data_IF_352963734247
#
_entry.id   IF_352963734247
#
_cell.length_a   1.000
_cell.length_b   1.000
_cell.length_c   1.000
_cell.angle_alpha   90.00
_cell.angle_beta   90.00
_cell.angle_gamma   90.00
#
_symmetry.space_group_name_H-M   'P 1'
#
loop_
_entity.id
_entity.type
_entity.pdbx_description
1 polymer ?
#
# COMPACT_ATOMS: atom_id res chain seq x y z
N UNK A 1 -52.73 1.68 -39.57
CA UNK A 1 -51.38 1.80 -40.38
C UNK A 1 -49.94 2.73 -39.31
N UNK A 2 -50.46 3.34 -38.97
CA UNK A 2 -49.94 4.65 -38.52
C UNK A 2 -48.86 4.05 -36.45
N UNK A 3 -49.70 3.29 -36.01
CA UNK A 3 -49.39 2.36 -35.06
C UNK A 3 -47.88 1.91 -34.84
N UNK A 4 -48.52 0.70 -35.70
CA UNK A 4 -46.75 0.17 -36.12
C UNK A 4 -46.32 0.60 -36.61
N UNK A 5 -45.77 1.55 -37.12
CA UNK A 5 -45.00 2.50 -37.34
C UNK A 5 -44.48 3.02 -36.85
N UNK A 6 -45.02 3.74 -36.07
CA UNK A 6 -44.62 4.34 -34.49
C UNK A 6 -43.82 3.07 -33.22
N UNK A 7 -44.41 1.60 -33.21
CA UNK A 7 -43.83 0.72 -32.94
C UNK A 7 -41.92 0.37 -33.10
N UNK A 8 -42.07 0.34 -34.77
CA UNK A 8 -40.88 -0.31 -35.65
C UNK A 8 -39.85 1.10 -35.26
N UNK A 9 -40.57 2.50 -35.10
CA UNK A 9 -39.05 3.24 -34.65
C UNK A 9 -38.61 3.08 -33.55
N UNK A 10 -39.36 3.25 -32.86
CA UNK A 10 -39.24 2.89 -31.32
C UNK A 10 -37.83 1.73 -30.67
N UNK A 11 -38.61 0.81 -32.06
CA UNK A 11 -37.93 -0.43 -31.66
C UNK A 11 -36.62 -0.34 -32.63
N UNK A 12 -35.82 0.57 -33.03
CA UNK A 12 -34.82 0.74 -34.16
C UNK A 12 -34.44 2.08 -33.30
N UNK A 13 -34.82 2.70 -32.48
CA UNK A 13 -34.26 4.21 -31.81
C UNK A 13 -33.35 3.22 -30.59
N UNK A 14 -33.98 2.20 -29.84
CA UNK A 14 -33.81 1.63 -28.66
C UNK A 14 -32.84 0.44 -28.99
N UNK A 15 -32.75 -0.04 -30.20
CA UNK A 15 -31.32 -0.78 -30.26
C UNK A 15 -30.26 0.02 -31.21
N UNK A 16 -29.91 1.40 -31.33
CA UNK A 16 -29.30 2.13 -31.60
C UNK A 16 -28.63 2.94 -30.59
N UNK A 17 -29.06 2.95 -29.64
CA UNK A 17 -28.52 3.13 -27.99
C UNK A 17 -27.65 2.44 -27.60
N UNK A 18 -27.78 0.98 -27.53
CA UNK A 18 -27.25 -0.04 -27.35
C UNK A 18 -25.89 -0.19 -27.50
N UNK A 19 -25.73 0.17 -28.60
CA UNK A 19 -24.72 0.39 -29.45
C UNK A 19 -23.11 0.96 -28.92
N UNK A 20 -23.21 1.52 -27.73
CA UNK A 20 -22.16 1.98 -27.36
C UNK A 20 -21.20 1.55 -26.29
N UNK A 21 -19.85 0.66 -27.11
CA UNK A 21 -18.80 0.00 -26.61
C UNK A 21 -18.22 1.08 -25.25
N UNK A 22 -18.76 0.43 -24.24
CA UNK A 22 -18.37 1.61 -22.91
C UNK A 22 -16.89 0.29 -22.71
N UNK A 23 -15.95 1.15 -22.85
CA UNK A 23 -14.65 0.77 -22.33
C UNK A 23 -14.56 1.29 -21.32
N UNK A 24 -15.40 1.04 -19.83
CA UNK A 24 -14.77 1.21 -18.27
C UNK A 24 -14.46 0.30 -18.08
N UNK A 25 -14.04 -0.91 -18.40
CA UNK A 25 -12.95 -2.42 -17.68
C UNK A 25 -11.75 -1.65 -17.95
N UNK A 26 -11.13 -0.82 -16.83
CA UNK A 26 -9.64 -1.08 -16.72
C UNK A 26 -9.13 -2.56 -17.28
N UNK A 27 -8.07 -2.48 -17.70
CA UNK A 27 -7.54 -3.71 -18.79
C UNK A 27 -6.87 -4.45 -16.97
N UNK A 28 -7.02 -5.58 -17.22
CA UNK A 28 -6.26 -6.93 -16.51
C UNK A 28 -5.22 -6.89 -16.38
N UNK A 29 -4.31 -6.46 -17.16
CA UNK A 29 -2.88 -6.19 -16.65
C UNK A 29 -2.56 -4.84 -16.11
N UNK A 30 -3.33 -3.55 -16.51
CA UNK A 30 -2.96 -2.67 -15.91
C UNK A 30 -3.47 -2.99 -13.96
N UNK A 31 -4.68 -3.46 -13.72
CA UNK A 31 -4.89 -3.86 -12.59
C UNK A 31 -3.69 -5.02 -11.84
N UNK A 32 -3.21 -6.01 -12.51
CA UNK A 32 -2.29 -6.81 -11.94
C UNK A 32 -1.12 -6.13 -11.93
N UNK A 33 -0.77 -5.23 -12.77
CA UNK A 33 0.73 -4.29 -12.17
C UNK A 33 0.00 -3.29 -10.99
N UNK A 34 -0.82 -2.80 -10.68
CA UNK A 34 -1.25 -1.92 -9.34
C UNK A 34 -1.54 -3.13 -8.33
N UNK A 35 -1.76 -4.33 -8.59
CA UNK A 35 -1.69 -5.01 -7.11
C UNK A 35 -0.85 -6.25 -7.25
N UNK A 36 0.30 -6.02 -8.16
CA UNK A 36 1.93 -7.07 -7.82
C UNK A 36 2.92 -5.59 -7.40
N UNK A 37 2.07 -4.07 -7.22
CA UNK A 37 3.10 -3.36 -6.54
C UNK A 37 3.72 -3.73 -4.88
N UNK A 38 4.79 -4.25 -4.84
CA UNK A 38 5.14 -4.27 -3.54
C UNK A 38 5.74 -2.91 -3.09
N UNK A 39 5.12 -2.50 -1.98
CA UNK A 39 6.02 -1.09 -1.20
C UNK A 39 6.12 -1.55 -0.01
N UNK A 40 7.87 -1.84 0.35
CA UNK A 40 8.17 -1.84 1.61
C UNK A 40 7.33 -1.26 2.45
N UNK A 41 7.23 -0.86 3.67
CA UNK A 41 6.72 0.50 4.55
C UNK A 41 7.73 -0.14 5.78
N UNK A 42 7.78 0.75 6.39
CA UNK A 42 8.71 0.71 7.82
C UNK A 42 9.81 1.47 7.96
N UNK A 43 10.66 1.04 9.00
CA UNK A 43 11.64 1.57 8.97
C UNK A 43 12.56 1.77 8.09
N UNK A 44 13.44 2.62 8.74
CA UNK A 44 14.92 3.07 7.34
C UNK A 44 15.38 1.59 7.18
N UNK A 45 15.73 0.84 8.26
CA UNK A 45 16.78 -0.14 7.98
C UNK A 45 16.17 -1.45 7.17
N UNK A 46 14.22 -1.37 7.62
CA UNK A 46 13.67 -2.94 6.65
C UNK A 46 13.58 -2.29 5.09
N UNK A 47 13.41 -1.01 5.05
CA UNK A 47 12.97 -0.90 3.80
C UNK A 47 14.58 -0.94 2.82
N UNK A 48 15.36 -0.98 3.60
CA UNK A 48 17.03 -1.19 2.87
C UNK A 48 16.87 -2.62 2.37
N UNK A 49 16.09 -3.50 2.89
CA UNK A 49 16.02 -4.70 3.27
C UNK A 49 14.92 -5.29 2.24
N UNK A 50 14.61 -4.37 1.50
CA UNK A 50 13.28 -4.54 0.04
C UNK A 50 12.28 -4.85 1.00
N UNK A 51 12.19 -4.82 2.78
CA UNK A 51 10.79 -5.08 3.55
C UNK A 51 11.03 -6.84 3.50
N UNK A 52 12.56 -7.69 3.81
CA UNK A 52 12.63 -8.59 3.90
C UNK A 52 12.67 -8.64 5.68
N UNK A 53 11.23 -8.16 6.12
CA UNK A 53 10.95 -8.53 7.95
C UNK A 53 10.17 -9.61 8.64
N UNK A 54 9.58 -10.65 7.64
CA UNK A 54 8.89 -11.45 8.24
C UNK A 54 9.83 -12.62 9.20
N UNK A 55 10.75 -12.53 8.98
CA UNK A 55 11.47 -13.53 9.43
C UNK A 55 12.72 -13.35 10.43
N UNK A 56 12.87 -11.27 10.30
CA UNK A 56 13.78 -11.13 11.02
C UNK A 56 13.15 -10.47 12.54
N UNK A 57 12.93 -10.84 13.57
CA UNK A 57 12.32 -9.85 14.51
C UNK A 57 13.11 -8.62 15.03
N UNK A 58 12.46 -8.13 16.34
CA UNK A 58 13.47 -6.86 16.43
C UNK A 58 13.00 -5.92 15.63
N UNK A 59 12.13 -5.64 14.83
CA UNK A 59 11.99 -3.87 14.54
C UNK A 59 10.51 -3.91 14.42
N UNK A 60 10.19 -2.85 15.08
CA UNK A 60 8.58 -1.94 15.23
C UNK A 60 7.39 -2.74 13.53
N UNK A 61 8.51 -2.46 12.42
CA UNK A 61 7.71 -2.63 11.40
C UNK A 61 7.43 -3.84 11.42
N UNK A 62 7.85 -5.14 11.97
CA UNK A 62 6.92 -6.05 12.47
C UNK A 62 5.52 -6.45 12.46
N UNK A 63 4.95 -5.13 13.50
CA UNK A 63 3.68 -5.37 13.93
C UNK A 63 2.91 -5.23 12.46
N UNK A 64 2.85 -4.71 11.61
CA UNK A 64 2.39 -4.95 9.89
C UNK A 64 2.36 -6.17 9.36
N UNK A 65 3.69 -7.14 9.42
CA UNK A 65 3.77 -8.34 9.13
C UNK A 65 3.65 -9.70 9.61
N UNK A 66 4.60 -9.74 10.92
CA UNK A 66 4.69 -10.40 11.89
C UNK A 66 4.64 -10.14 13.59
N UNK A 67 3.17 -9.97 14.08
CA UNK A 67 3.76 -8.98 15.58
C UNK A 67 4.26 -10.18 16.05
N UNK A 68 4.74 -11.33 16.22
CA UNK A 68 5.36 -12.32 17.25
C UNK A 68 7.07 -11.81 16.90
N UNK A 69 7.35 -11.20 16.17
CA UNK A 69 8.56 -10.48 15.74
C UNK A 69 8.88 -9.02 16.89
N UNK A 70 8.14 -8.70 17.66
CA UNK A 70 7.65 -8.00 18.96
C UNK A 70 8.13 -8.57 19.82
N UNK A 71 8.29 -9.42 19.97
CA UNK A 71 8.54 -10.62 21.30
C UNK A 71 10.45 -10.73 21.04
N UNK A 72 11.37 -9.90 20.20
CA UNK A 72 12.40 -9.80 20.13
C UNK A 72 13.55 -8.52 20.95
N UNK A 73 12.48 -8.10 21.08
CA UNK A 73 12.55 -6.80 21.74
C UNK A 73 12.55 -7.19 23.52
N UNK A 74 14.13 -6.76 23.49
CA UNK A 74 14.66 -6.36 25.14
C UNK A 74 14.62 -5.10 25.68
N UNK A 75 15.03 -4.29 25.14
CA UNK A 75 14.27 -3.15 25.70
C UNK A 75 13.66 -2.35 24.79
N UNK A 76 13.02 -1.00 25.55
CA UNK A 76 11.45 -0.03 24.78
C UNK A 76 12.98 0.63 23.92
N UNK A 77 12.38 0.80 22.59
CA UNK A 77 12.63 1.87 22.04
C UNK A 77 11.88 2.92 21.50
N UNK A 78 12.33 4.03 20.82
CA UNK A 78 11.72 4.68 20.05
C UNK A 78 12.35 4.84 18.46
N UNK A 79 11.36 5.25 17.56
CA UNK A 79 11.86 5.29 16.31
C UNK A 79 11.52 6.45 15.29
N UNK A 80 12.03 6.93 14.48
CA UNK A 80 11.43 8.15 13.77
C UNK A 80 12.36 7.67 12.04
N UNK A 81 12.18 7.92 11.15
CA UNK A 81 12.35 7.67 10.05
C UNK A 81 11.69 8.80 9.06
N UNK A 82 12.53 9.99 9.26
CA UNK A 82 12.05 10.77 7.82
C UNK A 82 12.68 10.15 6.28
N UNK A 83 11.81 11.15 5.75
CA UNK A 83 12.20 10.93 4.18
C UNK A 83 11.60 11.55 3.37
N UNK A 84 13.22 11.72 2.75
CA UNK A 84 12.69 12.79 1.10
C UNK A 84 12.88 12.71 0.05
N UNK A 85 12.09 12.97 -0.99
CA UNK A 85 12.09 11.98 -2.17
C UNK A 85 11.75 13.39 -3.24
N UNK A 86 11.37 12.96 -4.46
CA UNK A 86 11.22 13.85 -5.13
C UNK A 86 10.14 12.80 -6.47
N UNK A 87 9.13 13.21 -6.66
CA UNK A 87 8.27 12.52 -7.60
C UNK A 87 8.69 13.17 -9.20
N UNK A 88 8.91 12.62 -10.18
CA UNK A 88 9.49 13.09 -11.34
C UNK A 88 8.17 12.14 -12.33
N UNK A 89 7.67 13.21 -12.95
CA UNK A 89 6.73 12.98 -13.67
C UNK A 89 6.46 13.83 -15.04
N UNK A 90 6.92 12.40 -16.15
CA UNK A 90 7.19 12.88 -17.31
C UNK A 90 5.39 12.74 -18.66
N UNK A 91 4.93 13.63 -19.04
CA UNK A 91 4.30 13.55 -19.91
C UNK A 91 4.38 13.84 -21.25
N UNK A 92 3.75 13.39 -21.93
CA UNK A 92 3.72 13.75 -23.67
C UNK A 92 2.35 13.75 -24.27
N UNK A 93 2.16 15.17 -24.63
CA UNK A 93 0.97 15.70 -25.24
C UNK A 93 1.00 16.14 -26.57
N UNK A 94 0.36 15.54 -27.71
CA UNK A 94 0.79 16.03 -28.93
C UNK A 94 2.29 16.36 -29.26
N UNK A 95 3.12 15.44 -29.35
CA UNK A 95 4.49 15.57 -28.96
C UNK A 95 5.04 16.34 -28.03
N UNK A 96 4.84 17.19 -27.09
CA UNK A 96 5.42 18.11 -26.46
C UNK A 96 5.68 17.24 -25.45
N UNK A 97 7.20 17.49 -24.62
CA UNK A 97 7.03 16.18 -23.52
C UNK A 97 7.28 17.79 -22.65
N UNK A 98 6.15 17.17 -21.39
CA UNK A 98 6.20 18.36 -19.79
C UNK A 98 7.10 17.41 -19.29
N UNK A 99 8.10 17.86 -18.18
CA UNK A 99 8.68 17.23 -17.24
C UNK A 99 8.06 18.43 -15.96
N UNK A 100 7.81 17.19 -15.15
CA UNK A 100 7.48 17.84 -13.38
C UNK A 100 8.41 17.20 -12.32
N UNK A 101 8.42 18.01 -11.71
CA UNK A 101 9.48 17.32 -10.48
C UNK A 101 9.09 18.39 -9.36
N UNK A 102 8.66 17.08 -8.49
CA UNK A 102 7.87 17.73 -7.38
C UNK A 102 8.40 17.08 -5.79
N UNK A 103 9.36 17.57 -5.21
CA UNK A 103 10.07 17.65 -3.68
C UNK A 103 8.52 16.89 -2.88
N UNK A 104 9.17 15.93 -2.04
CA UNK A 104 8.67 15.52 -1.19
C UNK A 104 8.96 15.05 0.46
N UNK A 105 8.60 15.61 1.38
CA UNK A 105 9.14 15.25 2.49
C UNK A 105 8.03 14.45 2.91
N UNK A 106 8.17 13.36 3.92
CA UNK A 106 7.47 12.08 4.47
C UNK A 106 8.20 11.61 5.74
N UNK A 107 7.12 11.22 6.71
CA UNK A 107 7.54 10.90 7.74
C UNK A 107 7.52 9.26 7.79
N UNK A 108 7.53 8.36 7.03
CA UNK A 108 7.05 7.04 6.85
C UNK A 108 6.99 6.26 8.07
N UNK A 109 7.53 5.94 9.11
CA UNK A 109 7.76 5.44 10.58
C UNK A 109 7.76 6.38 11.79
N UNK A 110 6.91 6.35 12.81
CA UNK A 110 7.34 7.40 13.90
C UNK A 110 6.56 6.25 14.84
N UNK A 111 7.45 5.57 15.73
CA UNK A 111 6.69 4.03 16.49
C UNK A 111 7.57 4.19 18.00
N UNK A 112 6.68 4.01 18.41
CA UNK A 112 7.26 3.35 19.84
C UNK A 112 7.18 1.91 20.47
N UNK A 113 8.11 1.10 21.23
CA UNK A 113 7.92 0.17 21.84
C UNK A 113 8.13 -0.15 22.96
N UNK A 114 7.58 -0.54 23.58
CA UNK A 114 7.58 -0.72 25.40
C UNK A 114 7.68 -2.30 25.82
N UNK A 115 9.14 -2.83 25.59
CA UNK A 115 9.46 -3.63 26.42
C UNK A 115 9.45 -4.18 27.63
N UNK A 116 8.83 -5.17 28.31
CA UNK A 116 8.97 -5.69 29.36
C UNK A 116 9.68 -6.87 30.00
N UNK A 117 10.17 -7.58 29.06
CA UNK A 117 11.28 -9.04 29.46
C UNK A 117 11.08 -9.48 30.91
N UNK A 118 10.65 -10.25 30.97
CA UNK A 118 10.97 -10.96 32.29
C UNK A 118 12.52 -11.75 32.87
N UNK A 119 12.96 -11.70 33.64
CA UNK A 119 14.42 -11.96 33.91
C UNK A 119 14.17 -13.97 34.02
N UNK A 120 15.21 -14.63 33.11
CA UNK A 120 15.03 -16.20 33.04
C UNK A 120 14.75 -16.75 34.67
N UNK A 121 15.63 -16.34 35.61
CA UNK A 121 15.36 -16.55 36.91
C UNK A 121 14.28 -16.47 38.22
N UNK A 122 12.96 -15.78 37.35
CA UNK A 122 11.58 -15.53 38.40
C UNK A 122 10.64 -16.50 37.53
N UNK A 123 9.98 -17.26 38.48
CA UNK A 123 8.80 -18.28 38.79
C UNK A 123 7.86 -17.75 38.13
N UNK A 124 7.18 -18.46 36.89
CA UNK A 124 6.10 -18.41 36.31
C UNK A 124 6.26 -18.60 35.15
N UNK A 125 5.10 -18.73 34.39
CA UNK A 125 4.79 -19.26 32.88
C UNK A 125 4.69 -17.84 32.44
N UNK A 126 4.46 -16.85 32.55
CA UNK A 126 4.36 -15.33 31.53
C UNK A 126 6.47 -14.93 31.60
N UNK A 127 6.51 -14.83 30.35
CA UNK A 127 7.67 -14.36 30.25
C UNK A 127 8.06 -12.80 29.87
N UNK A 128 7.03 -12.28 29.83
CA UNK A 128 6.99 -10.86 30.04
C UNK A 128 6.39 -10.47 28.79
N UNK A 129 6.64 -9.30 28.17
CA UNK A 129 5.17 -8.39 27.24
C UNK A 129 6.03 -7.39 26.76
N UNK A 130 5.99 -7.15 25.34
CA UNK A 130 6.13 -6.36 24.52
C UNK A 130 5.03 -5.56 23.79
N UNK A 131 4.51 -4.12 23.44
CA UNK A 131 3.44 -3.15 22.98
C UNK A 131 4.37 -2.05 22.33
N UNK A 132 4.19 -2.00 21.36
CA UNK A 132 4.45 -1.74 19.86
C UNK A 132 3.38 -0.78 19.31
N UNK A 133 3.59 0.52 18.95
CA UNK A 133 2.86 1.84 18.02
C UNK A 133 3.21 2.46 17.01
#
# INVERSE_FOLDING_TARGET
>A
MTLIKKLLLCGVITSGLCLNNTFAQTSFVEDAQLFSQFRSTGSARINALGGAQMSLGGDISNIHTNAAGLGFFRRSEFSITPSFGANQAQSNFLGQIQDDRTPNFAIPNLSLVISRPKGELQPGSFRGGTFGI
#
